data_IF_467129269717
#
_entry.id   IF_467129269717
#
_cell.length_a   1.000
_cell.length_b   1.000
_cell.length_c   1.000
_cell.angle_alpha   90.00
_cell.angle_beta   90.00
_cell.angle_gamma   90.00
#
_symmetry.space_group_name_H-M   'P 1'
#
loop_
_entity.id
_entity.type
_entity.pdbx_description
1 polymer ?
#
# COMPACT_ATOMS: atom_id res chain seq x y z
N UNK A 1 30.81 14.93 26.83
CA UNK A 1 29.47 16.13 27.03
C UNK A 1 28.53 16.84 25.70
N UNK A 2 27.36 16.50 26.09
CA UNK A 2 26.63 17.08 24.65
C UNK A 2 26.42 18.57 24.58
N UNK A 3 26.31 19.52 23.48
CA UNK A 3 26.10 20.74 23.34
C UNK A 3 25.42 21.53 23.99
N UNK A 4 23.86 20.84 24.94
CA UNK A 4 23.15 21.14 25.60
C UNK A 4 23.60 21.35 26.73
N UNK A 5 23.95 20.04 27.18
CA UNK A 5 25.30 19.94 28.68
C UNK A 5 25.99 21.06 28.99
N UNK A 6 27.18 21.11 27.82
CA UNK A 6 27.86 22.12 28.04
C UNK A 6 27.47 23.53 27.92
N UNK A 7 26.39 23.93 27.61
CA UNK A 7 25.23 25.27 27.72
C UNK A 7 25.25 25.61 29.31
N UNK A 8 24.29 24.36 29.77
CA UNK A 8 24.12 24.59 30.93
C UNK A 8 25.24 24.70 32.05
N UNK A 9 26.71 23.78 31.86
CA UNK A 9 27.43 24.00 32.68
C UNK A 9 27.95 25.55 32.15
N UNK A 10 27.89 26.10 31.52
CA UNK A 10 28.79 27.54 30.80
C UNK A 10 27.29 28.44 31.78
N UNK A 11 26.50 28.37 31.85
CA UNK A 11 25.72 29.01 32.59
C UNK A 11 25.27 28.56 34.07
N UNK A 12 25.83 27.63 34.71
CA UNK A 12 26.23 27.20 35.51
C UNK A 12 27.63 27.77 36.79
N UNK A 13 28.36 27.75 35.68
CA UNK A 13 29.85 27.78 36.18
C UNK A 13 29.62 29.93 36.65
N UNK A 14 28.82 30.85 35.45
CA UNK A 14 28.69 32.08 35.69
C UNK A 14 27.56 32.47 36.88
N UNK A 15 26.82 31.64 37.12
CA UNK A 15 26.03 31.92 38.20
C UNK A 15 26.36 31.55 39.48
N UNK A 16 27.07 30.38 39.59
CA UNK A 16 27.80 29.86 41.02
C UNK A 16 28.90 30.70 41.29
N UNK A 17 29.80 30.89 40.62
CA UNK A 17 31.11 31.09 40.47
C UNK A 17 31.57 32.37 40.03
N UNK A 18 30.43 33.30 39.17
CA UNK A 18 30.90 34.56 39.30
C UNK A 18 31.62 34.88 37.77
N UNK A 19 32.18 33.99 37.29
CA UNK A 19 33.09 34.07 35.97
C UNK A 19 32.46 34.52 34.87
N UNK A 20 33.58 35.25 33.73
CA UNK A 20 33.38 35.76 33.01
C UNK A 20 32.64 34.98 31.85
N UNK A 21 31.74 35.55 31.18
CA UNK A 21 31.57 34.43 30.08
C UNK A 21 32.81 33.83 29.09
N UNK A 22 33.58 35.22 28.82
CA UNK A 22 35.17 34.20 27.91
C UNK A 22 35.57 33.13 28.87
N UNK A 23 35.97 33.13 30.09
CA UNK A 23 36.31 32.58 31.10
C UNK A 23 35.59 31.02 31.42
N UNK A 24 34.20 31.27 31.61
CA UNK A 24 33.42 29.86 31.45
C UNK A 24 33.87 29.13 29.86
N UNK A 25 33.84 29.32 29.23
CA UNK A 25 34.44 29.06 27.71
C UNK A 25 35.66 28.33 27.91
N UNK A 26 36.17 29.07 28.12
CA UNK A 26 37.90 28.86 28.16
C UNK A 26 37.72 27.11 29.24
N UNK A 27 37.24 27.23 30.24
CA UNK A 27 37.54 26.26 31.30
C UNK A 27 36.68 25.05 30.67
N UNK A 28 35.22 25.56 30.15
CA UNK A 28 34.13 24.21 29.47
C UNK A 28 34.62 23.47 28.31
N UNK A 29 35.76 23.98 27.44
CA UNK A 29 36.03 23.72 26.16
C UNK A 29 35.27 23.92 25.46
N UNK A 30 33.99 25.08 25.45
CA UNK A 30 33.11 25.59 24.75
C UNK A 30 33.17 26.85 23.50
N UNK A 31 33.11 26.49 22.60
CA UNK A 31 33.25 27.51 21.51
C UNK A 31 31.93 29.05 21.61
N UNK A 32 32.34 30.12 21.49
CA UNK A 32 30.98 31.21 21.52
C UNK A 32 30.04 31.00 20.92
N UNK A 33 30.63 30.17 19.44
CA UNK A 33 29.08 29.89 18.39
C UNK A 33 28.65 28.43 19.00
N UNK A 34 28.82 27.69 19.78
CA UNK A 34 28.06 26.76 20.07
C UNK A 34 27.29 27.02 21.51
N UNK A 35 27.72 27.96 22.46
CA UNK A 35 26.77 28.45 23.35
C UNK A 35 25.51 29.49 22.73
N UNK A 36 25.96 30.12 22.12
CA UNK A 36 24.70 31.45 21.58
C UNK A 36 23.94 30.56 19.90
N UNK A 37 24.56 29.42 20.18
CA UNK A 37 23.28 28.34 18.95
C UNK A 37 22.24 28.23 19.84
N UNK A 38 21.01 29.24 19.31
CA UNK A 38 19.79 28.50 19.93
C UNK A 38 19.18 28.13 19.01
N UNK A 39 18.27 26.65 19.16
CA UNK A 39 17.79 25.81 18.01
C UNK A 39 16.82 26.80 17.67
N UNK A 40 16.86 27.46 16.71
CA UNK A 40 15.67 27.90 15.78
C UNK A 40 14.79 26.96 15.13
N UNK A 41 14.23 25.96 16.00
CA UNK A 41 13.84 25.12 15.27
C UNK A 41 11.87 26.08 15.14
N UNK A 42 10.95 25.60 13.63
CA UNK A 42 10.08 26.49 13.61
C UNK A 42 9.14 24.96 14.73
N UNK A 43 8.55 25.83 15.25
CA UNK A 43 7.24 24.87 15.99
C UNK A 43 6.35 24.01 15.47
N UNK A 44 6.79 22.16 15.59
CA UNK A 44 6.51 21.41 14.69
C UNK A 44 5.00 21.19 15.38
N UNK A 45 4.33 21.57 16.61
CA UNK A 45 3.44 21.13 17.43
C UNK A 45 2.03 20.30 16.46
N UNK A 46 1.48 21.83 15.39
CA UNK A 46 0.53 21.46 14.87
C UNK A 46 0.89 19.66 14.03
N UNK A 47 2.12 19.82 12.82
CA UNK A 47 2.18 18.83 12.77
C UNK A 47 2.34 17.27 13.21
N UNK A 48 2.67 17.21 14.30
CA UNK A 48 3.27 16.46 15.27
C UNK A 48 1.83 15.92 15.45
N UNK A 49 0.69 16.82 16.12
CA UNK A 49 -0.50 16.54 16.44
C UNK A 49 -1.35 15.39 15.01
N UNK A 50 -1.29 16.31 14.34
CA UNK A 50 -1.86 16.26 12.84
C UNK A 50 -1.33 14.71 12.29
N UNK A 51 -0.06 14.61 12.81
CA UNK A 51 0.58 13.05 12.10
C UNK A 51 0.45 11.96 13.19
N UNK A 52 -0.08 12.46 14.78
CA UNK A 52 -0.57 11.42 15.41
C UNK A 52 -1.67 10.65 15.16
N UNK A 53 -2.95 11.72 15.09
CA UNK A 53 -4.43 11.44 14.82
C UNK A 53 -4.25 10.46 13.51
N UNK A 54 -3.15 10.91 12.49
CA UNK A 54 -3.21 9.85 11.27
C UNK A 54 -3.18 8.22 11.39
N UNK A 55 -1.75 8.69 12.38
CA UNK A 55 -1.17 7.41 12.97
C UNK A 55 -2.20 6.56 13.47
N UNK A 56 -2.74 6.84 14.59
CA UNK A 56 -4.11 6.06 15.35
C UNK A 56 -5.02 5.72 14.56
N UNK A 57 -5.49 6.59 13.47
CA UNK A 57 -6.23 6.21 12.43
C UNK A 57 -5.81 4.90 11.73
N UNK A 58 -4.63 4.85 10.96
CA UNK A 58 -3.96 4.07 10.29
C UNK A 58 -2.78 3.67 10.79
N UNK A 59 -2.72 2.74 11.84
CA UNK A 59 -2.25 1.85 12.71
C UNK A 59 -0.65 1.22 12.21
N UNK A 60 -1.25 1.02 10.64
CA UNK A 60 -0.16 0.37 10.12
C UNK A 60 0.54 0.54 8.61
N UNK A 61 0.32 2.22 8.96
CA UNK A 61 1.11 3.37 7.59
C UNK A 61 2.07 3.51 8.23
N UNK A 62 2.91 3.42 7.53
CA UNK A 62 4.79 4.05 7.93
C UNK A 62 4.87 5.18 7.30
N UNK A 63 5.93 6.12 7.97
CA UNK A 63 6.00 7.61 7.68
C UNK A 63 5.03 7.96 6.43
N UNK A 64 5.89 7.59 5.34
CA UNK A 64 6.05 8.04 3.91
C UNK A 64 4.61 7.72 3.26
N UNK A 65 3.76 7.04 3.56
CA UNK A 65 1.76 6.91 3.26
C UNK A 65 1.26 7.62 4.11
N UNK A 66 1.62 7.93 5.34
CA UNK A 66 1.29 9.23 6.25
C UNK A 66 1.91 10.38 5.85
N UNK A 67 2.96 10.74 5.35
CA UNK A 67 3.47 11.81 4.60
C UNK A 67 2.34 11.79 3.23
N UNK A 68 1.90 11.10 2.53
CA UNK A 68 1.26 11.22 1.21
C UNK A 68 -0.27 11.92 1.94
N UNK A 69 -0.94 11.23 2.95
CA UNK A 69 -2.05 11.51 3.54
C UNK A 69 -2.05 12.88 3.62
N UNK A 70 -0.99 13.56 4.39
CA UNK A 70 -0.46 15.13 5.08
C UNK A 70 -0.66 15.79 3.60
N UNK A 71 0.41 15.51 2.56
CA UNK A 71 -0.28 16.11 1.42
C UNK A 71 -0.94 16.25 0.80
N UNK A 72 -2.12 15.37 1.42
CA UNK A 72 -3.88 15.63 0.13
C UNK A 72 -4.56 16.83 1.17
N UNK A 73 -4.10 16.71 2.80
CA UNK A 73 -4.23 17.70 3.11
C UNK A 73 -3.63 19.60 3.15
N UNK A 74 -2.60 19.58 2.06
CA UNK A 74 -2.02 20.46 1.89
C UNK A 74 -0.65 20.42 2.60
N UNK A 75 -0.33 19.72 3.94
CA UNK A 75 0.70 19.58 4.56
C UNK A 75 1.98 18.95 3.78
N UNK A 76 2.85 19.74 3.38
CA UNK A 76 4.16 19.14 2.86
C UNK A 76 5.47 19.26 3.18
N UNK A 77 5.67 18.80 4.25
CA UNK A 77 6.36 18.13 5.39
C UNK A 77 8.12 18.04 4.08
N UNK A 78 9.11 18.58 4.31
CA UNK A 78 10.49 17.97 4.25
C UNK A 78 10.65 16.41 4.96
N UNK A 79 10.89 15.27 3.61
CA UNK A 79 10.63 13.83 4.33
C UNK A 79 11.99 13.70 5.48
N UNK A 80 12.47 14.16 5.14
CA UNK A 80 13.81 14.07 6.45
C UNK A 80 13.34 14.69 7.74
N UNK A 81 12.51 16.13 7.71
CA UNK A 81 11.59 16.42 8.41
C UNK A 81 10.54 15.76 8.98
N UNK A 82 9.37 15.31 8.44
CA UNK A 82 8.40 13.98 8.31
C UNK A 82 9.04 12.73 9.19
N UNK A 83 10.25 12.16 8.83
CA UNK A 83 10.95 10.96 9.08
C UNK A 83 11.61 10.71 10.48
N UNK A 84 12.21 12.75 11.14
CA UNK A 84 12.37 12.69 12.36
C UNK A 84 11.56 12.84 13.39
N UNK A 85 10.34 13.23 12.98
CA UNK A 85 9.11 13.67 14.03
C UNK A 85 8.35 12.60 14.08
N UNK A 86 8.46 11.40 12.94
CA UNK A 86 7.67 10.18 13.03
C UNK A 86 9.14 9.18 14.21
N UNK A 87 9.74 9.53 13.71
CA UNK A 87 10.55 8.59 14.66
C UNK A 87 10.60 9.11 16.44
N UNK A 88 10.72 10.14 16.37
CA UNK A 88 10.35 11.22 18.44
C UNK A 88 9.09 10.67 18.52
N UNK A 89 7.58 10.87 17.83
CA UNK A 89 7.01 10.39 18.38
C UNK A 89 6.42 9.03 18.74
N UNK A 90 7.80 7.95 18.32
CA UNK A 90 7.56 6.53 18.21
C UNK A 90 6.55 5.80 17.49
N UNK A 91 5.95 5.83 16.42
CA UNK A 91 4.66 5.81 15.82
C UNK A 91 6.13 4.65 14.49
N UNK A 92 6.87 3.48 15.05
CA UNK A 92 7.19 3.24 14.07
C UNK A 92 6.15 1.93 14.05
N UNK A 93 6.13 1.27 12.57
CA UNK A 93 5.31 -0.39 12.46
C UNK A 93 6.26 -0.74 12.24
N UNK A 94 5.51 -2.24 12.71
CA UNK A 94 6.59 -3.74 12.28
C UNK A 94 6.45 -3.88 11.03
N UNK A 95 7.88 -3.62 10.09
CA UNK A 95 7.39 -3.98 8.78
C UNK A 95 7.63 -5.79 8.38
N UNK A 96 6.87 -6.43 8.18
CA UNK A 96 6.58 -7.96 7.25
C UNK A 96 7.82 -8.24 6.51
N UNK A 97 9.10 -8.63 6.97
CA UNK A 97 9.80 -9.22 6.25
C UNK A 97 9.35 -10.06 4.69
N UNK A 98 8.95 -9.76 3.48
CA UNK A 98 8.90 -10.63 2.35
C UNK A 98 8.54 -10.21 0.91
N UNK A 99 8.58 -8.68 1.38
CA UNK A 99 7.49 -8.08 0.32
C UNK A 99 9.13 -7.81 -1.09
N UNK A 100 10.05 -8.85 -1.39
CA UNK A 100 10.90 -8.65 -2.50
C UNK A 100 11.05 -9.83 -3.03
N UNK A 101 10.48 -9.39 -4.53
CA UNK A 101 10.23 -10.30 -5.84
C UNK A 101 9.13 -10.14 -6.45
N UNK A 102 8.23 -9.59 -5.48
CA UNK A 102 6.80 -9.69 -7.07
C UNK A 102 7.04 -10.11 -8.37
N UNK A 103 6.70 -10.54 -9.22
CA UNK A 103 6.54 -10.01 -10.87
C UNK A 103 6.07 -8.99 -11.13
N UNK A 104 6.26 -8.03 -11.20
CA UNK A 104 5.86 -6.34 -11.67
C UNK A 104 6.05 -7.03 -13.47
N UNK A 105 5.91 -7.88 -14.15
CA UNK A 105 5.67 -8.17 -15.59
C UNK A 105 4.67 -7.42 -16.49
N UNK A 106 3.03 -7.39 -15.90
CA UNK A 106 2.03 -6.51 -16.02
C UNK A 106 2.51 -5.16 -16.34
N UNK A 107 2.21 -4.66 -17.59
CA UNK A 107 2.84 -3.32 -17.87
C UNK A 107 1.40 -2.45 -18.06
N UNK A 108 0.09 -2.70 -17.58
CA UNK A 108 -0.90 -1.95 -18.23
C UNK A 108 -2.18 -2.94 -17.37
N UNK A 109 -3.73 -1.89 -16.98
CA UNK A 109 -4.62 -2.50 -16.05
C UNK A 109 -5.07 -3.19 -16.73
N UNK A 110 -5.85 -4.45 -15.90
CA UNK A 110 -6.51 -5.58 -16.47
C UNK A 110 -5.61 -6.19 -17.83
N UNK A 111 -4.16 -6.26 -17.54
CA UNK A 111 -3.47 -7.21 -18.34
C UNK A 111 -3.26 -8.64 -17.81
N UNK A 112 -3.21 -8.69 -16.14
CA UNK A 112 -3.42 -9.77 -15.00
C UNK A 112 -3.94 -9.59 -14.12
N UNK A 113 -4.28 -10.51 -14.06
CA UNK A 113 -5.06 -10.21 -12.48
C UNK A 113 -4.62 -11.51 -11.39
N UNK A 114 -4.08 -11.27 -10.44
CA UNK A 114 -3.75 -12.69 -9.57
C UNK A 114 -4.55 -12.90 -8.46
N UNK A 115 -5.31 -14.10 -8.28
CA UNK A 115 -6.25 -14.55 -7.63
C UNK A 115 -6.06 -15.50 -6.32
N UNK A 116 -6.42 -15.19 -5.41
CA UNK A 116 -6.21 -16.59 -4.33
C UNK A 116 -7.06 -16.17 -3.12
N UNK A 117 -7.75 -17.71 -1.98
CA UNK A 117 -8.17 -17.63 -0.92
C UNK A 117 -7.64 -17.44 -0.12
N UNK A 118 -8.17 -16.37 1.06
CA UNK A 118 -8.34 -16.44 2.50
C UNK A 118 -8.82 -17.05 3.27
N UNK A 119 -9.46 -17.88 4.17
CA UNK A 119 -9.90 -18.58 5.33
C UNK A 119 -9.77 -17.68 6.34
N UNK A 120 -11.03 -18.09 7.21
CA UNK A 120 -11.28 -17.03 8.43
C UNK A 120 -12.57 -18.31 9.17
N UNK A 121 -12.79 -17.61 10.06
CA UNK A 121 -13.97 -18.38 11.26
C UNK A 121 -14.98 -17.35 11.83
N UNK A 122 -16.03 -17.45 11.55
CA UNK A 122 -17.28 -16.74 12.85
C UNK A 122 -16.75 -17.09 13.81
N UNK A 123 -17.32 -16.21 14.94
CA UNK A 123 -17.31 -16.37 16.17
C UNK A 123 -18.15 -17.99 16.55
N UNK A 124 -18.82 -18.61 16.27
CA UNK A 124 -19.54 -20.19 16.27
C UNK A 124 -18.76 -20.97 16.14
N UNK A 125 -17.49 -20.85 15.46
CA UNK A 125 -16.57 -21.92 14.98
C UNK A 125 -16.40 -22.08 13.37
N UNK A 126 -17.48 -21.94 13.04
CA UNK A 126 -18.19 -22.28 11.35
C UNK A 126 -17.09 -21.23 10.30
N UNK A 127 -16.49 -21.84 9.33
CA UNK A 127 -15.39 -21.60 9.01
C UNK A 127 -16.26 -21.01 7.31
N UNK A 128 -15.13 -19.43 7.18
CA UNK A 128 -15.76 -19.10 5.91
C UNK A 128 -14.07 -19.00 4.91
N UNK A 129 -14.52 -18.78 3.64
CA UNK A 129 -13.41 -17.75 2.19
C UNK A 129 -13.84 -16.77 2.11
N UNK A 130 -12.50 -16.19 1.51
CA UNK A 130 -12.62 -14.55 0.95
C UNK A 130 -11.57 -15.01 -0.16
N UNK A 131 -12.33 -14.62 -1.40
CA UNK A 131 -12.20 -14.92 -3.08
C UNK A 131 -11.14 -13.33 -3.28
N UNK A 132 -9.83 -13.79 -3.23
CA UNK A 132 -9.00 -12.14 -3.19
C UNK A 132 -8.75 -11.95 -4.92
N UNK A 133 -9.32 -10.98 -5.87
CA UNK A 133 -8.46 -10.90 -6.53
C UNK A 133 -7.65 -9.44 -7.08
N UNK A 134 -6.67 -9.11 -7.20
CA UNK A 134 -5.67 -7.86 -7.42
C UNK A 134 -5.39 -7.76 -8.93
N UNK A 135 -5.79 -6.46 -9.32
CA UNK A 135 -4.67 -6.29 -10.76
C UNK A 135 -3.43 -6.41 -10.13
N UNK A 136 -2.78 -6.86 -11.18
CA UNK A 136 -1.14 -6.56 -10.78
C UNK A 136 -0.43 -5.55 -11.15
N UNK A 137 -1.16 -4.43 -12.47
CA UNK A 137 -0.67 -3.50 -12.50
C UNK A 137 -1.28 -2.21 -11.61
N UNK A 138 -2.38 -2.01 -11.52
CA UNK A 138 -2.67 -0.78 -10.50
C UNK A 138 -2.41 -1.39 -9.01
N UNK A 139 -2.52 -2.67 -8.74
CA UNK A 139 -2.93 -3.07 -7.48
C UNK A 139 -4.43 -2.93 -7.11
N UNK A 140 -5.07 -2.47 -7.85
CA UNK A 140 -6.47 -2.85 -7.44
C UNK A 140 -7.24 -3.99 -6.84
N UNK A 141 -7.70 -3.82 -5.77
CA UNK A 141 -8.92 -5.30 -5.46
C UNK A 141 -10.31 -4.92 -6.30
N UNK A 142 -9.68 -5.84 -7.35
CA UNK A 142 -11.04 -5.99 -7.89
C UNK A 142 -12.02 -6.36 -7.64
N UNK A 143 -12.22 -8.02 -7.00
CA UNK A 143 -12.74 -8.87 -6.57
C UNK A 143 -12.61 -9.20 -5.10
N UNK A 144 -13.43 -8.72 -3.78
CA UNK A 144 -13.24 -9.65 -3.05
C UNK A 144 -14.33 -9.95 -1.85
N UNK A 145 -14.75 -11.11 -2.07
CA UNK A 145 -15.87 -12.00 -2.32
C UNK A 145 -15.85 -12.74 -0.74
N UNK A 146 -16.99 -12.83 -0.30
CA UNK A 146 -16.82 -13.80 1.10
C UNK A 146 -17.87 -15.17 0.74
N UNK A 147 -17.62 -16.11 1.30
CA UNK A 147 -18.71 -17.17 1.18
C UNK A 147 -18.33 -18.16 1.90
N UNK A 148 -19.24 -18.98 2.45
CA UNK A 148 -18.88 -20.59 3.15
C UNK A 148 -18.82 -21.33 2.40
N UNK A 149 -18.90 -21.43 0.98
CA UNK A 149 -18.40 -22.36 -0.24
C UNK A 149 -17.92 -21.05 -1.23
N UNK A 150 -16.98 -21.38 -1.62
CA UNK A 150 -16.44 -20.70 -3.16
C UNK A 150 -16.08 -22.11 -4.14
N UNK A 151 -17.30 -22.57 -5.01
CA UNK A 151 -16.56 -23.25 -6.06
C UNK A 151 -16.23 -22.93 -7.40
N UNK A 152 -16.03 -23.41 -8.14
CA UNK A 152 -15.42 -23.09 -9.41
C UNK A 152 -16.01 -21.96 -10.01
N UNK A 153 -17.58 -22.38 -9.85
CA UNK A 153 -18.91 -21.83 -11.00
C UNK A 153 -19.09 -20.03 -9.97
N UNK A 154 -18.56 -20.28 -8.54
CA UNK A 154 -19.46 -19.02 -7.98
C UNK A 154 -17.78 -18.26 -8.21
N UNK A 155 -16.43 -18.68 -8.70
CA UNK A 155 -15.16 -17.94 -8.85
C UNK A 155 -15.73 -16.99 -10.41
N UNK A 156 -15.77 -18.17 -10.96
CA UNK A 156 -16.58 -17.04 -12.55
C UNK A 156 -17.82 -16.43 -11.94
N UNK A 157 -18.25 -16.43 -11.77
CA UNK A 157 -19.31 -15.78 -11.08
C UNK A 157 -18.76 -14.06 -10.45
N UNK A 158 -18.02 -14.39 -9.83
CA UNK A 158 -17.91 -13.76 -9.16
C UNK A 158 -16.50 -12.23 -10.47
N UNK A 159 -15.50 -13.34 -10.88
CA UNK A 159 -15.06 -12.27 -11.90
C UNK A 159 -15.86 -12.04 -12.94
N UNK A 160 -17.21 -12.65 -13.58
CA UNK A 160 -18.09 -11.78 -14.48
C UNK A 160 -18.26 -9.90 -13.36
N UNK A 161 -18.67 -10.24 -12.53
CA UNK A 161 -19.34 -9.51 -11.64
C UNK A 161 -18.13 -8.18 -11.84
N UNK A 162 -16.40 -8.67 -11.71
CA UNK A 162 -15.69 -7.69 -11.58
C UNK A 162 -15.63 -6.99 -13.31
N UNK A 163 -15.66 -8.38 -14.09
CA UNK A 163 -15.48 -7.50 -15.74
C UNK A 163 -16.20 -6.27 -16.17
N UNK A 164 -17.66 -6.94 -15.78
CA UNK A 164 -18.93 -5.79 -15.72
C UNK A 164 -18.66 -4.90 -15.56
N UNK A 165 -18.34 -5.07 -14.12
CA UNK A 165 -18.10 -3.53 -13.40
C UNK A 165 -16.88 -2.34 -13.82
N UNK A 166 -15.66 -3.67 -14.09
CA UNK A 166 -14.52 -2.66 -15.09
C UNK A 166 -14.98 -2.34 -16.72
N UNK A 167 -16.27 -3.00 -17.10
CA UNK A 167 -16.07 -2.83 -18.77
C UNK A 167 -15.06 -3.75 -19.22
N UNK A 168 -14.43 -4.12 -19.11
CA UNK A 168 -13.02 -5.03 -19.60
C UNK A 168 -12.90 -6.11 -18.71
N UNK A 169 -12.22 -7.23 -19.42
CA UNK A 169 -11.72 -8.34 -19.32
C UNK A 169 -9.89 -8.64 -19.16
N UNK A 170 -9.51 -9.40 -18.06
CA UNK A 170 -8.32 -9.56 -18.01
C UNK A 170 -8.08 -10.23 -19.17
N UNK A 171 -6.42 -9.77 -19.78
CA UNK A 171 -5.91 -11.02 -20.28
C UNK A 171 -5.59 -12.08 -19.67
N UNK A 172 -5.25 -11.92 -18.82
CA UNK A 172 -4.58 -13.27 -18.47
C UNK A 172 -5.25 -13.36 -16.52
N UNK A 173 -5.44 -14.52 -16.17
CA UNK A 173 -5.69 -14.63 -14.61
C UNK A 173 -4.86 -15.56 -14.14
N UNK A 174 -4.08 -14.90 -12.46
CA UNK A 174 -2.77 -16.39 -12.28
C UNK A 174 -3.33 -16.91 -10.86
N UNK A 175 -3.64 -18.30 -10.70
CA UNK A 175 -3.81 -18.87 -9.23
C UNK A 175 -2.76 -19.35 -8.73
N UNK A 176 -2.82 -19.77 -7.83
CA UNK A 176 -2.37 -21.66 -7.46
C UNK A 176 -3.63 -22.82 -7.88
N UNK A 177 -2.69 -23.67 -7.34
CA UNK A 177 -3.52 -24.97 -8.13
C UNK A 177 -4.43 -25.56 -7.45
N UNK A 178 -5.41 -24.56 -6.38
CA UNK A 178 -6.50 -25.06 -5.82
C UNK A 178 -7.63 -26.10 -6.33
N UNK A 179 -7.81 -26.93 -5.57
CA UNK A 179 -9.06 -27.61 -6.56
C UNK A 179 -10.16 -26.94 -7.07
N UNK A 180 -10.86 -25.75 -6.53
CA UNK A 180 -11.63 -24.95 -7.06
C UNK A 180 -11.58 -24.05 -8.09
N UNK A 181 -9.84 -23.99 -8.55
CA UNK A 181 -9.55 -23.30 -9.74
C UNK A 181 -9.22 -24.24 -10.53
N UNK A 182 -8.78 -25.53 -10.39
CA UNK A 182 -8.55 -26.49 -11.31
C UNK A 182 -9.53 -26.98 -11.71
N UNK A 183 -10.95 -26.40 -11.34
CA UNK A 183 -11.79 -27.40 -11.67
C UNK A 183 -12.71 -27.19 -13.38
N UNK A 184 -13.42 -28.29 -14.04
CA UNK A 184 -13.80 -27.89 -15.50
C UNK A 184 -14.43 -27.10 -15.07
N UNK A 185 -15.32 -26.12 -14.23
CA UNK A 185 -16.17 -24.98 -14.53
C UNK A 185 -15.07 -23.82 -14.47
N UNK A 186 -13.63 -23.31 -14.21
CA UNK A 186 -13.21 -22.38 -14.38
C UNK A 186 -12.26 -22.94 -15.92
N UNK A 187 -12.72 -24.03 -16.31
CA UNK A 187 -11.41 -24.08 -17.50
C UNK A 187 -12.88 -23.40 -18.69
N UNK A 188 -13.92 -24.13 -18.58
CA UNK A 188 -15.14 -23.59 -19.47
C UNK A 188 -14.84 -21.70 -19.25
N UNK A 189 -15.31 -21.41 -18.11
CA UNK A 189 -15.59 -20.04 -17.84
C UNK A 189 -13.92 -18.96 -18.61
N UNK A 190 -12.74 -20.10 -18.88
CA UNK A 190 -11.79 -19.38 -19.01
C UNK A 190 -11.79 -19.13 -20.54
N UNK A 191 -12.74 -20.19 -20.95
CA UNK A 191 -12.53 -20.51 -22.43
C UNK A 191 -13.66 -19.51 -23.08
N UNK A 192 -15.03 -19.65 -22.48
CA UNK A 192 -15.90 -18.86 -23.11
C UNK A 192 -15.71 -17.36 -23.28
N UNK A 193 -14.94 -16.54 -21.66
CA UNK A 193 -14.69 -15.64 -21.71
C UNK A 193 -13.30 -15.00 -22.50
N UNK A 194 -12.46 -15.95 -22.73
CA UNK A 194 -10.97 -15.82 -23.76
C UNK A 194 -10.06 -15.41 -23.01
N UNK A 195 -10.20 -15.88 -21.93
CA UNK A 195 -9.05 -15.12 -20.85
C UNK A 195 -8.31 -16.58 -20.50
N UNK A 196 -6.92 -15.92 -20.66
CA UNK A 196 -5.87 -17.36 -20.18
C UNK A 196 -5.39 -17.78 -18.83
N UNK A 197 -5.71 -18.68 -18.14
CA UNK A 197 -5.56 -18.96 -16.86
C UNK A 197 -3.95 -19.42 -16.85
N UNK A 198 -3.30 -19.11 -16.03
CA UNK A 198 -2.13 -19.76 -15.58
C UNK A 198 -2.28 -20.09 -13.96
N UNK A 199 -1.60 -21.06 -14.18
CA UNK A 199 -1.57 -21.66 -12.89
C UNK A 199 0.49 -20.97 -12.21
N UNK A 200 0.25 -21.38 -11.18
CA UNK A 200 1.79 -21.43 -10.22
C UNK A 200 2.04 -22.40 -10.39
N UNK A 201 3.36 -22.20 -10.69
CA UNK A 201 4.60 -23.52 -10.52
C UNK A 201 4.83 -23.74 -9.58
N UNK A 202 4.60 -25.36 -8.83
CA UNK A 202 5.41 -25.80 -7.66
C UNK A 202 6.88 -24.74 -6.92
N UNK A 203 6.74 -24.43 -6.01
CA UNK A 203 8.27 -23.64 -5.35
C UNK A 203 8.75 -22.59 -6.03
N UNK A 204 7.42 -22.05 -6.72
CA UNK A 204 7.63 -20.38 -7.21
C UNK A 204 6.96 -19.26 -6.79
N UNK A 205 6.56 -18.96 -5.45
CA UNK A 205 5.86 -18.71 -4.56
C UNK A 205 5.69 -16.82 -5.18
N UNK A 206 6.65 -16.31 -5.81
CA UNK A 206 6.73 -15.36 -6.36
C UNK A 206 5.61 -14.96 -7.36
N UNK A 207 5.17 -15.36 -7.83
CA UNK A 207 4.45 -16.04 -9.07
C UNK A 207 3.15 -15.30 -8.50
N UNK A 208 2.71 -15.18 -7.39
CA UNK A 208 1.07 -14.86 -6.51
C UNK A 208 1.31 -13.86 -5.56
N UNK A 209 3.17 -13.49 -5.66
CA UNK A 209 3.67 -12.72 -4.23
C UNK A 209 2.41 -11.44 -4.20
N UNK A 210 1.88 -11.25 -5.05
CA UNK A 210 0.65 -9.75 -5.07
C UNK A 210 -0.19 -9.87 -4.44
N UNK A 211 -0.63 -10.86 -4.79
CA UNK A 211 -2.00 -11.24 -3.66
C UNK A 211 -1.60 -12.12 -2.65
N UNK A 212 -0.73 -12.34 -2.37
CA UNK A 212 -0.01 -12.86 -1.15
C UNK A 212 -0.02 -11.82 -0.35
N UNK A 213 0.84 -10.86 -0.98
CA UNK A 213 1.30 -9.82 0.17
C UNK A 213 -0.46 -8.97 0.20
N UNK A 214 -0.75 -8.85 -0.49
CA UNK A 214 -2.61 -7.86 -0.27
C UNK A 214 -3.36 -9.11 0.60
N UNK A 215 -3.60 -10.14 1.02
CA UNK A 215 -3.78 -11.17 1.62
C UNK A 215 -3.32 -11.20 3.26
N UNK A 216 -1.97 -10.83 3.28
CA UNK A 216 -1.46 -10.62 4.55
C UNK A 216 -1.59 -9.34 5.20
N UNK A 217 -2.30 -8.14 4.35
CA UNK A 217 -2.76 -6.84 5.04
C UNK A 217 -4.23 -6.73 4.99
N UNK A 218 -4.88 -7.56 3.98
CA UNK A 218 -5.84 -8.25 4.51
C UNK A 218 -6.36 -8.67 6.32
N UNK A 219 -5.81 -10.08 6.30
CA UNK A 219 -5.52 -10.05 7.46
C UNK A 219 -5.03 -9.34 8.84
N UNK A 220 -4.37 -8.98 8.86
CA UNK A 220 -2.91 -7.74 9.36
C UNK A 220 -4.47 -5.93 10.11
N UNK A 221 -5.49 -5.86 8.74
CA UNK A 221 -5.62 -4.33 9.58
C UNK A 221 -7.19 -4.87 9.11
N UNK A 222 -7.95 -6.03 9.03
CA UNK A 222 -9.64 -6.31 9.03
C UNK A 222 -9.74 -7.58 9.99
N UNK A 223 -9.35 -8.67 8.75
CA UNK A 223 -9.70 -9.80 9.80
C UNK A 223 -9.10 -10.08 11.23
N UNK A 224 -7.63 -9.82 11.45
CA UNK A 224 -7.31 -9.82 12.88
C UNK A 224 -8.07 -8.60 13.85
N UNK A 225 -8.86 -8.13 13.28
CA UNK A 225 -8.99 -6.65 14.21
C UNK A 225 -10.62 -7.17 14.18
N UNK A 226 -11.48 -8.04 13.56
CA UNK A 226 -12.61 -8.10 13.67
C UNK A 226 -13.29 -9.28 14.24
N UNK A 227 -14.12 -9.56 14.77
CA UNK A 227 -14.85 -11.03 15.14
C UNK A 227 -16.35 -10.64 14.55
N UNK A 228 -16.23 -11.70 13.60
CA UNK A 228 -17.23 -11.97 12.65
C UNK A 228 -18.19 -13.06 13.17
N UNK A 229 -19.54 -12.25 13.14
CA UNK A 229 -21.10 -12.42 13.30
C UNK A 229 -21.79 -13.21 12.52
N UNK A 230 -21.53 -12.84 11.23
CA UNK A 230 -22.54 -13.64 10.13
C UNK A 230 -21.81 -13.24 8.54
N UNK A 231 -22.41 -14.17 7.70
CA UNK A 231 -21.93 -13.34 5.92
C UNK A 231 -22.04 -12.25 5.86
N UNK A 232 -22.98 -11.65 6.28
CA UNK A 232 -23.62 -10.67 6.11
C UNK A 232 -22.55 -9.36 6.46
N UNK A 233 -21.88 -9.13 7.92
CA UNK A 233 -21.20 -8.25 8.21
C UNK A 233 -20.01 -8.65 7.82
N UNK A 234 -19.23 -10.36 7.35
CA UNK A 234 -17.76 -10.13 6.66
C UNK A 234 -17.81 -9.43 5.41
N UNK A 235 -19.07 -9.38 4.84
CA UNK A 235 -19.56 -8.75 3.60
C UNK A 235 -19.64 -7.32 3.24
N UNK A 236 -20.24 -6.84 4.52
CA UNK A 236 -19.76 -5.35 5.02
C UNK A 236 -18.55 -4.54 4.90
N UNK A 237 -17.87 -5.70 6.02
CA UNK A 237 -16.88 -5.31 6.42
C UNK A 237 -15.25 -4.98 5.23
N UNK A 238 -15.59 -6.48 4.42
CA UNK A 238 -14.87 -6.40 3.30
C UNK A 238 -14.85 -5.43 2.05
N UNK A 239 -16.03 -4.88 1.90
CA UNK A 239 -16.71 -3.58 0.95
C UNK A 239 -15.91 -2.76 1.56
N UNK A 240 -16.31 -1.53 3.07
CA UNK A 240 -15.77 -0.93 3.68
C UNK A 240 -14.04 -0.93 3.31
N UNK A 241 -13.11 -1.92 3.79
CA UNK A 241 -12.22 -2.28 3.66
C UNK A 241 -11.33 -1.85 2.13
N UNK A 242 -12.01 -2.87 1.40
CA UNK A 242 -11.91 -2.74 -0.33
C UNK A 242 -11.88 -1.35 -0.75
N UNK A 243 -12.91 -0.47 -0.32
CA UNK A 243 -12.92 0.80 -0.62
C UNK A 243 -12.18 1.74 0.18
N UNK A 244 -11.67 1.46 0.91
CA UNK A 244 -10.54 2.34 1.81
C UNK A 244 -9.12 1.58 1.11
N UNK A 245 -8.84 0.32 0.63
CA UNK A 245 -7.64 0.00 0.27
C UNK A 245 -7.71 0.67 -1.17
N UNK A 246 -8.52 0.73 -1.93
CA UNK A 246 -8.51 0.85 -3.68
C UNK A 246 -8.77 2.50 -3.65
N UNK A 247 -9.31 3.32 -2.69
CA UNK A 247 -9.44 4.87 -3.12
C UNK A 247 -8.82 5.30 -2.34
N UNK A 248 -8.32 5.45 -1.03
CA UNK A 248 -8.28 5.99 0.10
C UNK A 248 -6.20 5.71 0.41
N UNK A 249 -5.90 4.90 0.04
CA UNK A 249 -4.34 3.82 0.48
C UNK A 249 -3.51 4.41 -0.61
N UNK A 250 -2.63 5.45 -0.35
CA UNK A 250 -1.43 5.75 -0.81
C UNK A 250 -0.53 4.58 -1.19
N UNK A 251 0.10 4.13 -1.93
CA UNK A 251 1.27 3.15 -2.62
C UNK A 251 2.52 4.22 -3.01
N UNK A 252 3.44 3.70 -2.43
CA UNK A 252 4.89 4.37 -2.28
C UNK A 252 5.61 3.87 -3.29
N UNK A 253 5.15 2.87 -4.13
CA UNK A 253 5.37 2.49 -5.84
C UNK A 253 4.84 3.25 -6.94
N UNK A 254 3.66 3.79 -6.27
CA UNK A 254 3.06 4.37 -7.77
C UNK A 254 3.34 5.85 -7.37
N UNK A 255 4.18 6.80 -6.23
CA UNK A 255 4.44 8.08 -6.10
C UNK A 255 3.43 8.56 -5.03
N UNK A 256 2.87 7.87 -3.98
CA UNK A 256 1.72 8.45 -3.52
C UNK A 256 -0.32 7.99 -3.82
N UNK A 257 0.06 7.72 -5.24
CA UNK A 257 -1.67 7.65 -5.73
C UNK A 257 -2.39 6.24 -5.25
N UNK A 258 -3.70 6.28 -5.36
CA UNK A 258 -4.62 5.15 -4.93
C UNK A 258 -4.40 3.88 -5.84
N UNK A 259 -4.49 2.56 -5.76
CA UNK A 259 -5.10 2.03 -6.43
C UNK A 259 -5.80 2.10 -8.14
N UNK A 260 -7.13 3.10 -7.44
CA UNK A 260 -7.78 3.63 -8.79
C UNK A 260 -7.25 4.97 -9.28
N UNK A 261 -6.65 5.34 -8.58
CA UNK A 261 -5.71 6.85 -9.27
C UNK A 261 -4.92 6.19 -10.37
N UNK A 262 -4.21 5.53 -9.71
CA UNK A 262 -2.75 4.90 -10.73
C UNK A 262 -3.70 3.86 -12.40
N UNK A 263 -5.09 3.20 -11.68
CA UNK A 263 -5.66 2.80 -12.88
C UNK A 263 -6.30 3.81 -14.11
N UNK A 264 -6.83 5.27 -13.22
CA UNK A 264 -7.33 5.86 -14.36
C UNK A 264 -6.39 6.44 -15.07
N UNK A 265 -4.88 6.59 -14.53
CA UNK A 265 -3.84 7.42 -15.05
C UNK A 265 -3.61 6.70 -16.51
N UNK A 266 -3.51 5.52 -16.13
CA UNK A 266 -2.86 4.80 -16.97
C UNK A 266 -3.98 4.88 -18.08
N UNK A 267 -5.15 4.24 -18.09
CA UNK A 267 -5.98 4.88 -19.31
C UNK A 267 -6.08 5.83 -19.63
N UNK A 268 -5.76 7.06 -19.24
CA UNK A 268 -6.39 8.58 -19.54
C UNK A 268 -4.37 8.99 -20.57
N UNK A 269 -3.37 8.16 -20.15
CA UNK A 269 -2.41 8.45 -20.69
C UNK A 269 -2.52 7.87 -22.29
N UNK A 270 -3.47 6.45 -22.58
CA UNK A 270 -3.31 5.50 -23.36
C UNK A 270 -4.72 6.36 -24.66
N UNK A 271 -5.54 6.85 -23.95
CA UNK A 271 -6.10 7.66 -24.53
C UNK A 271 -5.70 8.57 -25.49
N UNK A 272 -4.83 9.64 -24.71
CA UNK A 272 -4.27 10.77 -25.19
C UNK A 272 -2.90 10.38 -26.11
N UNK A 273 -2.28 8.98 -26.28
CA UNK A 273 -1.47 8.38 -27.37
C UNK A 273 -2.29 7.99 -28.16
N UNK A 274 -3.36 7.45 -28.06
CA UNK A 274 -4.28 6.82 -29.55
C UNK A 274 -4.70 7.90 -30.14
N UNK A 275 -5.03 9.49 -29.65
CA UNK A 275 -5.36 10.86 -30.34
C UNK A 275 -4.28 10.81 -31.22
N UNK A 276 -2.73 10.99 -30.66
CA UNK A 276 -1.37 11.37 -31.38
C UNK A 276 -0.84 11.20 -32.20
N UNK A 277 -1.32 10.02 -32.43
CA UNK A 277 -0.71 9.15 -33.09
C UNK A 277 -1.69 8.64 -34.82
N UNK A 278 -1.76 9.80 -35.53
CA UNK A 278 -2.20 9.17 -36.80
C UNK A 278 -2.33 7.81 -36.97
N UNK A 279 -3.77 7.65 -38.08
CA UNK A 279 -3.95 5.70 -38.13
C UNK A 279 -3.45 5.73 -39.13
N UNK A 280 -2.03 6.61 -40.24
CA UNK A 280 -1.25 6.33 -41.42
C UNK A 280 -0.15 5.28 -40.63
N UNK A 281 -0.03 5.63 -39.37
CA UNK A 281 1.81 5.20 -39.09
C UNK A 281 1.11 3.84 -38.36
N UNK A 282 0.18 3.06 -38.16
CA UNK A 282 -0.80 2.22 -37.72
C UNK A 282 -0.32 0.82 -39.06
N UNK A 283 -0.24 1.65 -40.19
CA UNK A 283 -0.60 -0.05 -41.30
C UNK A 283 1.18 0.34 -41.60
N UNK A 284 2.09 0.96 -41.24
CA UNK A 284 3.71 0.25 -41.65
C UNK A 284 4.30 -0.40 -40.32
N UNK A 285 3.82 -0.81 -39.67
CA UNK A 285 4.26 -1.85 -37.98
C UNK A 285 3.62 -3.00 -38.59
N UNK A 286 2.58 -3.20 -39.13
CA UNK A 286 2.08 -4.94 -39.60
C UNK A 286 2.49 -5.32 -40.51
N UNK A 287 3.63 -4.69 -41.53
CA UNK A 287 4.33 -5.76 -42.54
C UNK A 287 5.56 -5.62 -43.06
N UNK A 288 5.99 -6.31 -41.23
CA UNK A 288 7.21 -6.87 -41.17
C UNK A 288 7.29 -7.76 -40.71
N UNK A 289 6.38 -9.01 -41.13
CA UNK A 289 6.64 -10.66 -40.78
C UNK A 289 6.07 -10.81 -42.18
N UNK A 290 6.79 -11.94 -42.50
CA UNK A 290 6.91 -12.17 -43.50
C UNK A 290 7.96 -13.28 -43.48
#
# INVERSE_FOLDING_TARGET
MTPAAKREAVAHAQAVFGLSERHAYGIIGVSRRVNSYALRRPDDGALRERLRDLASERRRFGYRRLGYLLAREGITPNHMKLLRIYREEGLKVRRRSGDTGADDSAQRPNQRWSLDFVSDAFVCGRRFRILCVIDDYSRECVALGADTSLSGARVGHELDIAIMARMTRPITVVSDNGTELTSTAILKWSQERRVEWHYTAPGKPTQNALVESFNGRLRDESLNETLFTSLTHVRAVLADWRDDYNSVRPRSKMGGRTPVEAAKQALSGRALIELVIPSTIKHLAGGLYL
#
